data_IF_923399943240
#
_entry.id   IF_923399943240
#
_cell.length_a   1.000
_cell.length_b   1.000
_cell.length_c   1.000
_cell.angle_alpha   90.00
_cell.angle_beta   90.00
_cell.angle_gamma   90.00
#
_symmetry.space_group_name_H-M   'P 1'
#
loop_
_entity.id
_entity.type
_entity.pdbx_description
1 polymer ?
#
# COMPACT_ATOMS: atom_id res chain seq x y z
N UNK A 1 63.72 -32.01 -36.99
CA UNK A 1 62.87 -32.59 -36.03
C UNK A 1 63.05 -32.31 -35.20
N UNK A 2 61.53 -31.49 -35.51
CA UNK A 2 60.59 -30.50 -34.87
C UNK A 2 59.33 -31.16 -34.91
N UNK A 3 58.88 -32.07 -33.98
CA UNK A 3 57.02 -32.28 -33.99
C UNK A 3 57.07 -32.96 -32.40
N UNK A 4 55.89 -32.49 -32.16
CA UNK A 4 55.24 -33.18 -30.90
C UNK A 4 55.50 -32.59 -29.35
N UNK A 5 55.38 -31.39 -29.32
CA UNK A 5 54.80 -31.05 -28.39
C UNK A 5 53.35 -30.84 -27.82
N UNK A 6 52.76 -31.60 -27.93
CA UNK A 6 51.33 -32.51 -28.20
C UNK A 6 50.42 -31.72 -26.77
N UNK A 7 50.13 -30.72 -26.32
CA UNK A 7 49.02 -30.39 -25.21
C UNK A 7 49.04 -31.80 -24.53
N UNK A 8 49.47 -31.12 -23.46
CA UNK A 8 48.94 -31.28 -21.59
C UNK A 8 48.59 -30.03 -21.48
N UNK A 9 46.93 -29.71 -21.79
CA UNK A 9 45.96 -28.72 -20.73
C UNK A 9 47.08 -28.72 -19.46
N UNK A 10 47.70 -27.56 -19.32
CA UNK A 10 48.28 -26.81 -18.18
C UNK A 10 47.61 -27.59 -17.13
N UNK A 11 48.30 -27.90 -15.68
CA UNK A 11 47.74 -28.26 -14.84
C UNK A 11 46.68 -27.32 -14.11
N UNK A 12 47.42 -25.88 -14.60
CA UNK A 12 47.17 -24.87 -14.18
C UNK A 12 45.92 -24.40 -14.75
N UNK A 13 45.64 -24.74 -15.70
CA UNK A 13 44.19 -24.38 -16.95
C UNK A 13 42.89 -25.22 -16.00
N UNK A 14 43.37 -26.77 -15.86
CA UNK A 14 42.73 -27.87 -15.13
C UNK A 14 41.94 -27.16 -13.91
N UNK A 15 42.74 -26.52 -13.08
CA UNK A 15 42.27 -25.85 -12.04
C UNK A 15 41.22 -24.91 -12.06
N UNK A 16 41.55 -23.71 -13.18
CA UNK A 16 40.91 -22.66 -13.52
C UNK A 16 39.36 -23.13 -13.56
N UNK A 17 39.06 -24.52 -14.83
CA UNK A 17 37.66 -25.18 -15.71
C UNK A 17 37.52 -25.18 -14.16
N UNK A 18 38.00 -26.32 -13.42
CA UNK A 18 37.35 -26.94 -12.10
C UNK A 18 36.73 -25.40 -11.43
N UNK A 19 37.49 -24.67 -10.45
CA UNK A 19 36.87 -23.27 -9.90
C UNK A 19 35.64 -22.56 -10.76
N UNK A 20 35.81 -22.20 -12.13
CA UNK A 20 34.73 -21.81 -12.66
C UNK A 20 33.41 -22.73 -12.45
N UNK A 21 33.59 -24.27 -12.92
CA UNK A 21 32.55 -25.32 -12.44
C UNK A 21 31.87 -24.80 -11.22
N UNK A 22 32.41 -24.42 -10.01
CA UNK A 22 32.11 -25.15 -9.00
C UNK A 22 31.44 -23.64 -8.52
N UNK A 23 32.20 -22.38 -9.23
CA UNK A 23 31.55 -20.89 -9.12
C UNK A 23 29.93 -21.34 -9.28
N UNK A 24 30.10 -21.65 -10.51
CA UNK A 24 28.50 -21.87 -11.34
C UNK A 24 27.44 -22.80 -10.74
N UNK A 25 27.96 -24.01 -9.71
CA UNK A 25 27.11 -24.66 -9.31
C UNK A 25 26.71 -23.72 -8.03
N UNK A 26 27.98 -22.79 -7.46
CA UNK A 26 27.55 -21.98 -6.33
C UNK A 26 26.21 -20.97 -6.14
N UNK A 27 26.68 -20.18 -7.42
CA UNK A 27 25.47 -19.55 -8.26
C UNK A 27 23.98 -20.44 -8.30
N UNK A 28 24.14 -21.46 -9.04
CA UNK A 28 22.66 -22.27 -9.45
C UNK A 28 22.20 -22.32 -8.11
N UNK A 29 23.24 -22.83 -7.06
CA UNK A 29 22.26 -23.26 -5.88
C UNK A 29 21.85 -21.83 -4.90
N UNK A 30 22.26 -20.79 -5.33
CA UNK A 30 21.90 -19.78 -4.12
C UNK A 30 20.75 -19.29 -4.78
N UNK A 31 20.72 -19.12 -6.55
CA UNK A 31 19.53 -19.06 -7.05
C UNK A 31 18.47 -20.30 -6.81
N UNK A 32 18.50 -21.39 -6.68
CA UNK A 32 17.56 -22.04 -5.82
C UNK A 32 17.07 -22.19 -4.69
N UNK A 33 17.77 -21.46 -3.54
CA UNK A 33 17.79 -21.30 -2.60
C UNK A 33 16.62 -20.02 -2.17
N UNK A 34 17.59 -19.07 -3.24
CA UNK A 34 16.32 -17.91 -2.64
C UNK A 34 15.32 -17.88 -3.25
N UNK A 35 15.16 -18.77 -4.58
CA UNK A 35 13.86 -19.54 -5.10
C UNK A 35 12.81 -19.95 -3.68
N UNK A 36 12.88 -20.32 -3.04
CA UNK A 36 12.73 -21.11 -2.14
C UNK A 36 12.58 -20.53 -0.73
N UNK A 37 12.88 -18.78 -0.68
CA UNK A 37 12.12 -18.09 0.54
C UNK A 37 11.22 -17.13 -0.53
N UNK A 38 11.98 -16.83 -1.62
CA UNK A 38 10.70 -16.13 -2.29
C UNK A 38 9.01 -16.69 -2.24
N UNK A 39 9.04 -18.34 -2.58
CA UNK A 39 7.97 -18.99 -2.39
C UNK A 39 7.50 -18.82 -1.01
N UNK A 40 7.86 -19.07 0.15
CA UNK A 40 7.50 -18.63 1.82
C UNK A 40 7.21 -17.46 2.05
N UNK A 41 7.64 -16.40 1.62
CA UNK A 41 7.29 -15.27 1.62
C UNK A 41 5.94 -14.93 0.58
N UNK A 42 5.74 -15.39 -0.57
CA UNK A 42 4.05 -15.02 -1.47
C UNK A 42 3.01 -16.22 -0.52
N UNK A 43 3.83 -17.34 0.06
CA UNK A 43 2.86 -18.20 0.79
C UNK A 43 2.28 -17.14 2.27
N UNK A 44 3.36 -16.70 3.04
CA UNK A 44 2.70 -15.23 4.22
C UNK A 44 1.94 -14.41 3.44
N UNK A 45 2.11 -14.14 2.25
CA UNK A 45 1.68 -12.75 1.67
C UNK A 45 -0.31 -13.45 1.98
N UNK A 46 -0.12 -14.36 1.04
CA UNK A 46 -1.51 -15.21 0.28
C UNK A 46 -2.18 -15.54 2.01
N UNK A 47 -1.39 -15.62 2.68
CA UNK A 47 -2.09 -16.21 4.53
C UNK A 47 -2.80 -14.78 5.18
N UNK A 48 -1.97 -13.67 4.87
CA UNK A 48 -2.25 -12.35 5.61
C UNK A 48 -3.88 -12.00 4.97
N UNK A 49 -3.74 -11.82 3.47
CA UNK A 49 -4.45 -11.62 2.26
C UNK A 49 -5.67 -11.85 2.98
N UNK A 50 -6.00 -13.44 2.92
CA UNK A 50 -7.49 -14.48 3.87
C UNK A 50 -7.44 -14.14 4.72
N UNK A 51 -6.98 -13.78 5.88
CA UNK A 51 -7.09 -13.53 7.19
C UNK A 51 -7.93 -12.18 6.94
N UNK A 52 -7.33 -10.98 6.23
CA UNK A 52 -8.15 -9.72 5.93
C UNK A 52 -9.55 -9.59 5.46
N UNK A 53 -9.46 -10.67 4.08
CA UNK A 53 -10.52 -10.87 3.43
C UNK A 53 -11.89 -11.58 4.42
N UNK A 54 -11.86 -12.05 5.50
CA UNK A 54 -12.65 -12.80 6.84
C UNK A 54 -13.16 -11.65 6.99
N UNK A 55 -12.30 -11.06 7.71
CA UNK A 55 -12.77 -9.64 8.83
C UNK A 55 -13.76 -8.58 7.79
N UNK A 56 -13.28 -8.37 6.66
CA UNK A 56 -14.05 -7.54 5.93
C UNK A 56 -14.98 -7.68 5.32
N UNK A 57 -15.46 -9.36 5.23
CA UNK A 57 -16.88 -10.15 4.62
C UNK A 57 -18.17 -9.92 5.52
N UNK A 58 -17.54 -9.94 6.90
CA UNK A 58 -18.43 -9.50 7.88
C UNK A 58 -19.00 -8.13 7.89
N UNK A 59 -18.23 -7.22 6.99
CA UNK A 59 -18.46 -6.05 6.76
C UNK A 59 -19.25 -5.61 5.73
N UNK A 60 -20.53 -6.35 5.15
CA UNK A 60 -21.62 -6.14 4.29
C UNK A 60 -22.23 -4.95 4.51
N UNK A 61 -22.52 -3.76 4.38
CA UNK A 61 -23.60 -2.72 4.46
C UNK A 61 -24.52 -3.42 4.43
N UNK A 62 -25.70 -3.19 5.95
CA UNK A 62 -26.75 -3.73 5.63
C UNK A 62 -28.00 -2.74 3.96
N UNK A 63 -28.32 -3.28 3.47
CA UNK A 63 -29.07 -2.44 2.36
C UNK A 63 -30.24 -2.25 2.21
N UNK A 64 -30.35 -1.94 3.97
CA UNK A 64 -31.75 -1.37 4.18
C UNK A 64 -31.58 -0.12 4.59
N UNK A 65 -30.07 0.33 5.00
CA UNK A 65 -29.67 1.96 5.48
C UNK A 65 -30.91 2.74 5.21
N UNK A 66 -31.33 3.33 6.26
CA UNK A 66 -32.55 4.65 5.67
C UNK A 66 -30.81 5.14 5.34
N UNK A 67 -31.94 6.50 4.07
CA UNK A 67 -31.14 7.82 4.00
C UNK A 67 -31.61 8.67 4.87
N UNK A 68 -30.93 9.98 5.62
CA UNK A 68 -31.18 10.72 6.29
C UNK A 68 -31.94 11.37 5.74
N UNK A 69 -32.78 12.04 6.87
CA UNK A 69 -34.22 13.12 6.47
C UNK A 69 -33.06 14.33 6.20
N UNK A 70 -33.53 15.05 5.10
CA UNK A 70 -32.73 15.92 4.64
C UNK A 70 -32.91 17.42 5.32
N UNK A 71 -32.39 17.75 6.54
CA UNK A 71 -32.14 18.84 7.15
C UNK A 71 -31.28 19.40 6.37
N UNK A 72 -31.46 20.67 6.16
CA UNK A 72 -30.92 21.99 5.48
C UNK A 72 -29.64 21.94 5.83
N UNK A 73 -28.85 22.25 5.29
CA UNK A 73 -27.33 22.71 6.19
C UNK A 73 -27.20 23.83 5.96
N UNK A 74 -27.05 24.59 7.25
CA UNK A 74 -26.18 25.98 7.41
C UNK A 74 -24.82 25.81 7.98
N UNK A 75 -24.31 26.93 6.82
CA UNK A 75 -22.60 27.45 7.12
C UNK A 75 -22.54 28.07 8.47
N UNK A 76 -21.33 27.50 8.96
CA UNK A 76 -21.44 28.18 11.06
C UNK A 76 -19.92 27.70 10.81
N UNK A 77 -18.86 28.95 9.60
CA UNK A 77 -17.62 28.32 10.46
C UNK A 77 -17.15 28.60 12.05
N UNK A 78 -17.71 28.94 12.68
CA UNK A 78 -17.52 29.44 13.86
C UNK A 78 -17.19 27.88 14.85
N UNK A 79 -17.90 27.22 14.54
CA UNK A 79 -17.96 25.65 14.99
C UNK A 79 -16.69 25.19 15.03
N UNK A 80 -16.07 24.81 13.75
CA UNK A 80 -14.74 24.81 13.21
C UNK A 80 -13.69 25.17 13.70
N UNK A 81 -13.79 26.10 14.10
CA UNK A 81 -12.78 27.78 14.62
C UNK A 81 -12.07 26.72 16.36
N UNK A 82 -13.90 26.42 17.19
CA UNK A 82 -13.49 26.53 18.44
C UNK A 82 -13.01 25.01 18.63
N UNK A 83 -13.04 24.00 17.58
CA UNK A 83 -12.66 22.65 17.02
C UNK A 83 -11.43 22.41 18.08
N UNK A 84 -11.04 21.71 19.10
CA UNK A 84 -9.90 21.38 19.47
C UNK A 84 -8.97 19.98 19.03
N UNK A 85 -7.89 20.02 19.14
CA UNK A 85 -7.11 19.07 19.53
C UNK A 85 -7.13 18.05 20.50
N UNK A 86 -7.51 16.52 20.42
CA UNK A 86 -7.74 15.91 21.75
C UNK A 86 -8.44 15.19 21.83
N UNK A 87 -8.78 13.99 22.36
CA UNK A 87 -9.35 12.79 22.52
C UNK A 87 -10.87 12.75 22.59
N UNK A 88 -11.71 13.72 22.12
CA UNK A 88 -12.96 13.63 21.92
C UNK A 88 -12.88 13.47 21.00
N UNK A 89 -13.47 12.69 19.76
CA UNK A 89 -13.95 12.56 18.68
C UNK A 89 -15.34 13.16 18.33
N UNK A 90 -16.81 12.71 18.48
CA UNK A 90 -17.57 13.14 18.61
C UNK A 90 -18.21 14.42 18.96
N UNK A 91 -17.60 15.72 19.10
CA UNK A 91 -18.27 16.53 19.50
C UNK A 91 -18.81 17.46 17.86
N UNK A 92 -19.93 18.65 18.39
CA UNK A 92 -20.14 19.66 17.68
C UNK A 92 -19.58 19.79 16.37
N UNK A 93 -18.46 20.12 16.24
CA UNK A 93 -17.40 20.00 14.67
C UNK A 93 -17.43 18.91 14.00
N UNK A 94 -17.56 17.62 14.38
CA UNK A 94 -17.37 16.39 14.01
C UNK A 94 -18.61 16.87 13.16
N UNK A 95 -19.82 16.34 13.90
CA UNK A 95 -21.51 16.20 13.15
C UNK A 95 -21.52 17.35 12.43
N UNK A 96 -20.94 18.52 12.75
CA UNK A 96 -21.40 19.94 11.99
C UNK A 96 -20.72 19.50 10.46
N UNK A 97 -19.19 19.08 10.51
CA UNK A 97 -18.38 18.92 9.64
C UNK A 97 -18.93 17.35 8.49
N UNK A 98 -19.65 16.52 9.15
CA UNK A 98 -19.77 15.23 8.30
C UNK A 98 -20.99 15.74 7.53
N UNK A 99 -22.21 16.54 8.70
CA UNK A 99 -23.32 16.98 7.94
C UNK A 99 -23.06 18.39 6.54
N UNK A 100 -22.03 18.76 6.70
CA UNK A 100 -21.04 19.48 5.58
C UNK A 100 -20.75 18.91 4.50
N UNK A 101 -20.15 17.74 4.73
CA UNK A 101 -19.41 16.92 3.93
C UNK A 101 -20.94 15.97 3.13
N UNK A 102 -21.44 15.32 3.68
CA UNK A 102 -22.77 14.73 3.37
C UNK A 102 -23.67 15.90 2.38
N UNK A 103 -24.05 17.26 2.68
CA UNK A 103 -24.93 17.84 1.81
C UNK A 103 -23.85 18.58 0.62
N UNK A 104 -22.82 18.54 1.07
CA UNK A 104 -21.93 19.02 -0.47
C UNK A 104 -21.89 17.71 -1.69
N UNK A 105 -21.44 18.06 -2.57
CA UNK A 105 -21.14 17.81 -4.30
C UNK A 105 -20.18 16.94 -3.87
N UNK A 106 -20.02 15.77 -4.53
CA UNK A 106 -18.03 15.69 -5.21
C UNK A 106 -17.21 16.88 -5.68
N UNK A 107 -17.86 17.61 -6.74
CA UNK A 107 -17.03 18.61 -7.24
C UNK A 107 -16.62 19.53 -6.51
N UNK A 108 -17.69 19.77 -5.05
CA UNK A 108 -16.70 20.49 -4.40
C UNK A 108 -15.65 20.70 -3.36
N UNK A 109 -16.14 18.87 -2.60
CA UNK A 109 -14.93 18.52 -2.37
C UNK A 109 -13.61 18.12 -2.92
N UNK A 110 -14.05 18.02 -4.00
CA UNK A 110 -12.22 17.54 -4.80
C UNK A 110 -11.51 18.80 -5.34
N UNK A 111 -11.88 19.71 -5.13
CA UNK A 111 -11.13 20.82 -5.40
C UNK A 111 -10.10 21.22 -3.87
N UNK A 112 -9.02 20.39 -4.41
CA UNK A 112 -8.06 20.11 -3.21
C UNK A 112 -6.58 21.09 -3.84
N UNK A 113 -6.06 22.15 -2.68
CA UNK A 113 -5.05 22.55 -2.92
C UNK A 113 -3.68 21.68 -3.11
N UNK A 114 -2.75 20.86 -3.86
CA UNK A 114 -2.07 20.27 -3.97
C UNK A 114 -0.89 20.23 -2.96
N UNK A 115 -0.68 21.84 -3.15
CA UNK A 115 0.59 22.37 -1.80
C UNK A 115 -0.13 21.47 -0.64
N UNK A 116 -1.04 20.91 -0.33
CA UNK A 116 -0.94 21.02 0.91
C UNK A 116 -1.01 19.58 1.64
N UNK A 117 0.21 19.35 2.30
CA UNK A 117 0.93 17.99 2.90
C UNK A 117 0.44 17.80 4.52
N UNK A 118 1.41 16.66 4.33
CA UNK A 118 0.80 16.04 6.05
C UNK A 118 1.80 17.14 6.83
N UNK A 119 2.79 17.94 6.78
CA UNK A 119 3.61 18.34 7.48
C UNK A 119 2.91 19.89 7.57
N UNK A 120 1.97 20.00 6.88
CA UNK A 120 0.99 21.45 7.26
C UNK A 120 0.02 20.32 7.97
N UNK A 121 -0.29 19.40 8.11
CA UNK A 121 -1.58 19.26 9.30
C UNK A 121 -0.64 18.97 10.81
N UNK A 122 0.86 18.57 10.80
CA UNK A 122 1.34 18.42 12.03
C UNK A 122 2.03 20.14 12.60
N UNK A 123 2.07 21.12 11.87
CA UNK A 123 2.39 22.12 12.63
C UNK A 123 1.22 22.72 13.46
N UNK A 124 0.97 22.88 14.54
CA UNK A 124 -0.17 23.44 15.44
C UNK A 124 -0.57 24.86 15.29
N UNK A 125 0.47 25.66 14.68
CA UNK A 125 0.27 27.24 14.36
C UNK A 125 -0.83 27.15 13.23
N UNK A 126 -0.45 26.10 12.30
CA UNK A 126 -1.58 26.53 10.89
C UNK A 126 -2.43 25.57 10.86
N UNK A 127 -2.49 24.35 11.71
CA UNK A 127 -3.81 23.34 11.86
C UNK A 127 -5.01 24.16 12.11
N UNK A 128 -5.32 25.36 12.87
CA UNK A 128 -6.51 25.55 12.70
C UNK A 128 -7.37 26.46 11.14
N UNK A 129 -6.38 26.86 10.46
CA UNK A 129 -6.81 27.19 9.03
C UNK A 129 -6.89 26.05 7.69
N UNK A 130 -6.71 25.25 8.24
CA UNK A 130 -7.17 23.87 7.52
C UNK A 130 -8.28 23.19 7.79
N UNK A 131 -8.58 23.38 8.86
CA UNK A 131 -10.27 22.52 9.29
C UNK A 131 -10.82 23.18 8.32
N UNK A 132 -11.98 21.83 8.26
CA UNK A 132 -12.92 21.68 6.77
C UNK A 132 -12.60 22.06 4.89
N UNK A 133 -10.71 22.35 4.94
CA UNK A 133 -10.30 22.04 3.96
C UNK A 133 -10.23 20.69 3.33
N UNK A 134 -11.00 20.81 1.83
CA UNK A 134 -11.14 20.00 1.26
C UNK A 134 -9.52 18.54 1.26
N UNK A 135 -9.00 17.31 0.81
CA UNK A 135 -7.87 16.91 0.89
C UNK A 135 -8.33 15.94 0.54
N UNK A 136 -6.94 15.49 -0.26
CA UNK A 136 -7.07 13.81 -1.00
C UNK A 136 -5.88 12.91 -0.52
N UNK A 137 -6.19 12.06 0.08
CA UNK A 137 -5.25 11.18 0.89
C UNK A 137 -5.20 9.50 0.12
N UNK A 138 -4.31 9.39 -0.18
CA UNK A 138 -3.87 8.32 -1.02
C UNK A 138 -2.98 7.00 0.01
N UNK A 139 -3.29 5.67 -0.06
CA UNK A 139 -2.77 4.49 0.99
C UNK A 139 -3.19 3.34 0.80
N UNK A 140 -2.53 2.63 1.95
CA UNK A 140 -3.26 1.27 1.94
C UNK A 140 -4.27 1.48 3.07
N UNK A 141 -5.95 0.94 3.09
CA UNK A 141 -6.54 0.42 3.86
C UNK A 141 -6.35 -0.25 4.69
N UNK A 142 -5.93 -0.38 6.33
CA UNK A 142 -5.74 -1.08 7.17
C UNK A 142 -6.67 -1.01 8.43
N UNK A 143 -7.59 -0.21 8.77
CA UNK A 143 -8.43 -0.68 9.62
C UNK A 143 -9.90 -0.66 8.97
N UNK A 144 -11.15 -1.19 9.26
CA UNK A 144 -12.45 -0.11 8.96
C UNK A 144 -13.45 -0.90 10.09
N UNK A 145 -14.19 0.16 10.30
CA UNK A 145 -15.47 -0.26 11.30
C UNK A 145 -16.66 0.02 11.22
N UNK A 146 -17.41 -0.21 11.14
CA UNK A 146 -19.33 0.11 11.15
C UNK A 146 -19.38 0.90 12.57
N UNK A 147 -19.78 2.16 12.57
CA UNK A 147 -20.93 2.65 13.53
C UNK A 147 -21.36 3.54 13.26
N UNK A 148 -22.36 3.36 14.16
CA UNK A 148 -24.20 4.36 14.18
C UNK A 148 -23.43 5.62 14.83
N UNK A 149 -24.14 6.87 14.37
CA UNK A 149 -24.30 8.02 15.08
C UNK A 149 -25.25 8.05 16.03
N UNK A 150 -25.19 8.42 17.42
CA UNK A 150 -26.06 8.28 18.73
C UNK A 150 -25.59 9.78 19.33
N UNK A 151 -26.74 9.91 19.75
CA UNK A 151 -26.72 11.58 20.87
C UNK A 151 -27.69 12.26 20.28
N UNK A 152 -27.83 13.34 21.03
CA UNK A 152 -28.38 14.92 20.62
C UNK A 152 -28.00 15.35 19.62
N UNK A 153 -26.10 15.52 19.66
CA UNK A 153 -25.78 16.31 18.48
C UNK A 153 -26.49 15.58 17.36
N UNK A 154 -26.28 14.49 17.15
CA UNK A 154 -26.68 13.57 15.97
C UNK A 154 -28.54 13.96 15.46
N UNK A 155 -28.83 13.83 16.73
CA UNK A 155 -30.50 14.43 16.55
C UNK A 155 -30.29 15.62 15.29
N UNK A 156 -30.06 16.51 16.25
CA UNK A 156 -29.88 17.92 15.97
C UNK A 156 -29.50 18.09 14.41
N UNK A 157 -28.72 17.16 14.02
CA UNK A 157 -28.58 17.77 12.27
C UNK A 157 -29.17 16.46 11.68
N UNK A 158 -30.27 15.53 12.21
CA UNK A 158 -30.48 14.59 11.71
C UNK A 158 -30.16 13.48 10.87
N UNK A 159 -28.97 13.30 11.59
CA UNK A 159 -27.78 12.04 11.74
C UNK A 159 -28.19 10.43 12.70
N UNK A 160 -28.96 10.82 13.31
CA UNK A 160 -28.95 10.00 14.72
C UNK A 160 -29.83 8.39 13.89
N UNK A 161 -30.02 7.85 12.81
CA UNK A 161 -30.28 6.87 12.20
C UNK A 161 -29.42 6.67 10.91
N UNK A 162 -28.26 7.53 10.91
CA UNK A 162 -27.36 7.32 9.64
C UNK A 162 -25.99 6.61 10.40
N UNK A 163 -25.48 5.01 10.01
CA UNK A 163 -24.13 4.64 9.76
C UNK A 163 -22.72 4.94 9.34
N UNK A 164 -21.88 5.09 9.63
CA UNK A 164 -20.52 5.61 9.21
C UNK A 164 -19.49 4.63 9.59
N UNK A 165 -18.57 5.08 8.49
CA UNK A 165 -17.64 3.66 8.48
C UNK A 165 -16.25 4.70 9.19
N UNK A 166 -15.78 4.03 10.30
CA UNK A 166 -14.22 4.64 10.86
C UNK A 166 -13.26 4.07 10.16
N UNK A 167 -12.40 4.20 9.97
CA UNK A 167 -11.15 3.74 9.05
C UNK A 167 -9.99 4.49 9.32
N UNK A 168 -8.85 3.63 8.92
CA UNK A 168 -7.41 4.06 8.75
C UNK A 168 -7.06 3.79 7.14
N UNK A 169 -5.77 4.65 6.70
CA UNK A 169 -5.46 4.75 6.16
C UNK A 169 -3.56 4.92 6.28
N UNK A 170 -3.15 3.84 5.74
CA UNK A 170 -1.65 4.25 5.89
C UNK A 170 -1.00 4.31 4.21
N UNK A 171 -0.18 5.21 4.21
CA UNK A 171 0.53 5.92 3.12
C UNK A 171 2.06 5.20 2.49
N UNK A 172 2.70 4.88 3.62
CA UNK A 172 3.78 4.15 3.63
C UNK A 172 4.90 4.70 4.59
N UNK A 173 4.41 5.89 5.13
CA UNK A 173 4.72 6.59 6.35
C UNK A 173 3.83 7.09 7.14
N UNK A 174 2.75 7.24 7.26
CA UNK A 174 2.03 8.11 8.01
C UNK A 174 0.44 7.32 7.94
N UNK A 175 -0.16 7.54 9.42
CA UNK A 175 -1.43 7.15 9.40
C UNK A 175 -2.48 8.56 9.46
N UNK A 176 -3.92 7.72 8.57
CA UNK A 176 -4.74 8.94 8.25
C UNK A 176 -5.84 8.26 9.07
N UNK A 177 -6.52 8.84 9.68
CA UNK A 177 -7.72 8.47 10.42
C UNK A 177 -8.92 8.83 9.72
N UNK A 178 -10.18 8.19 9.52
CA UNK A 178 -11.02 9.07 8.39
C UNK A 178 -13.28 8.32 9.03
N UNK A 179 -13.59 8.88 9.14
CA UNK A 179 -14.95 8.63 8.95
C UNK A 179 -16.26 8.85 7.21
N UNK A 180 -16.63 8.12 6.98
CA UNK A 180 -17.37 8.22 5.93
C UNK A 180 -18.55 7.63 5.79
N UNK A 181 -19.41 8.22 5.46
CA UNK A 181 -21.17 7.26 5.33
C UNK A 181 -21.40 6.61 4.12
N UNK A 182 -20.96 7.24 2.90
CA UNK A 182 -20.78 6.41 1.86
C UNK A 182 -20.23 5.17 1.44
N UNK A 183 -19.58 4.06 1.78
CA UNK A 183 -18.48 3.59 1.85
C UNK A 183 -19.08 2.33 0.19
N UNK A 184 -17.84 2.72 -0.59
CA UNK A 184 -18.33 1.56 -1.50
C UNK A 184 -19.20 0.15 -1.44
N UNK A 185 -19.87 -0.13 -1.86
CA UNK A 185 -20.53 -1.73 -1.50
C UNK A 185 -19.97 -2.64 -2.44
N UNK A 186 -18.58 -2.24 -3.26
CA UNK A 186 -17.69 -3.17 -3.82
C UNK A 186 -16.27 -2.97 -3.44
N UNK A 187 -16.29 -4.32 -3.03
CA UNK A 187 -14.66 -4.13 -2.05
C UNK A 187 -13.29 -5.27 -3.31
N UNK A 188 -13.13 -4.21 -4.28
CA UNK A 188 -11.90 -5.11 -5.00
C UNK A 188 -10.56 -5.85 -3.76
N UNK A 189 -10.47 -7.07 -3.76
CA UNK A 189 -9.47 -7.68 -3.08
C UNK A 189 -7.87 -6.45 -2.84
N UNK A 190 -8.08 -5.34 -3.44
CA UNK A 190 -7.23 -4.63 -3.20
C UNK A 190 -7.11 -3.16 -2.09
N UNK A 191 -6.32 -3.22 -1.67
CA UNK A 191 -6.10 -2.53 -0.50
C UNK A 191 -5.46 -0.99 -0.76
N UNK A 192 -5.22 -0.54 -1.97
CA UNK A 192 -4.84 0.58 -2.01
C UNK A 192 -6.01 1.32 -1.90
N UNK A 193 -6.55 2.83 -1.56
CA UNK A 193 -7.54 3.66 -1.60
C UNK A 193 -6.96 5.33 -1.94
N UNK A 194 -8.49 5.84 -1.89
CA UNK A 194 -7.98 7.09 -2.27
C UNK A 194 -9.12 7.51 -1.68
N UNK A 195 -8.89 8.56 -0.64
CA UNK A 195 -9.99 9.35 0.21
C UNK A 195 -10.14 10.24 -0.04
N UNK A 196 -11.52 10.91 -0.41
CA UNK A 196 -11.75 12.61 -0.86
C UNK A 196 -12.61 13.05 0.53
N UNK A 197 -11.72 13.89 1.12
CA UNK A 197 -12.88 14.17 2.23
C UNK A 197 -11.90 15.53 2.54
N UNK A 198 -12.55 16.34 4.04
CA UNK A 198 -11.90 17.47 4.36
C UNK A 198 -11.10 17.25 5.83
N UNK A 199 -10.19 17.92 6.46
CA UNK A 199 -9.82 17.95 7.68
C UNK A 199 -10.29 18.29 8.42
N UNK A 200 -10.47 17.34 10.11
CA UNK A 200 -11.14 17.60 10.93
C UNK A 200 -9.90 18.61 12.34
N UNK A 201 -9.72 17.39 12.55
CA UNK A 201 -8.58 17.63 13.45
C UNK A 201 -7.70 16.72 14.11
N UNK A 202 -6.58 17.16 14.65
CA UNK A 202 -5.58 16.10 14.69
C UNK A 202 -6.19 15.28 16.57
N UNK A 203 -6.74 13.97 16.30
CA UNK A 203 -7.24 12.96 17.19
C UNK A 203 -6.05 12.50 18.18
N UNK A 204 -6.13 12.69 19.01
CA UNK A 204 -5.39 12.35 20.13
C UNK A 204 -6.00 10.97 20.92
N UNK A 205 -5.47 9.90 20.76
CA UNK A 205 -5.62 8.46 21.59
C UNK A 205 -4.62 7.80 21.97
N UNK A 206 -5.21 7.04 22.86
CA UNK A 206 -3.97 5.84 23.77
C UNK A 206 -4.27 4.60 22.53
N UNK A 207 -3.09 3.93 22.60
CA UNK A 207 -2.68 2.84 21.98
C UNK A 207 -3.16 1.65 22.83
N UNK A 208 -2.99 0.14 22.70
CA UNK A 208 -3.17 -0.90 23.85
C UNK A 208 -1.83 -0.66 24.47
N UNK A 209 -1.09 -0.03 24.02
CA UNK A 209 0.42 -0.21 24.81
C UNK A 209 0.64 0.43 25.72
N UNK A 210 -0.50 1.96 26.09
CA UNK A 210 -0.45 3.04 27.05
C UNK A 210 -0.23 4.36 26.21
N UNK A 211 0.82 4.11 24.92
CA UNK A 211 1.24 5.07 23.87
C UNK A 211 0.23 6.19 23.63
N UNK A 212 0.39 7.12 23.61
CA UNK A 212 -0.17 8.32 23.37
C UNK A 212 0.27 8.34 22.02
N UNK A 213 -0.93 8.48 20.97
CA UNK A 213 -0.51 9.07 19.42
C UNK A 213 -1.38 10.06 18.97
N UNK A 214 -1.24 10.48 17.90
CA UNK A 214 -1.89 12.39 17.24
C UNK A 214 -1.87 11.84 15.81
N UNK A 215 -3.04 11.70 15.61
CA UNK A 215 -3.13 11.31 13.97
C UNK A 215 -4.33 12.47 13.28
N UNK A 216 -3.96 12.59 11.95
CA UNK A 216 -4.91 13.65 11.60
C UNK A 216 -6.38 12.75 11.29
N UNK A 217 -7.63 13.43 11.28
CA UNK A 217 -8.44 12.78 11.43
C UNK A 217 -9.38 13.46 10.11
N UNK A 218 -10.33 12.94 9.07
CA UNK A 218 -10.88 13.18 7.95
C UNK A 218 -12.34 13.17 8.37
N UNK A 219 -12.96 13.86 7.78
CA UNK A 219 -14.50 13.31 7.30
C UNK A 219 -14.56 13.05 5.90
N UNK A 220 -14.85 11.85 5.45
CA UNK A 220 -14.94 11.67 4.34
C UNK A 220 -16.06 11.78 3.10
N UNK A 221 -16.14 12.47 1.88
CA UNK A 221 -17.05 12.51 0.87
C UNK A 221 -16.95 10.92 0.32
N UNK A 222 -15.50 10.21 -0.30
CA UNK A 222 -15.95 9.51 -0.91
C UNK A 222 -14.43 8.31 -1.27
N UNK A 223 -14.46 7.39 -0.63
CA UNK A 223 -13.51 6.33 -0.83
C UNK A 223 -13.50 5.62 -2.16
N UNK A 224 -12.05 5.64 -3.14
CA UNK A 224 -12.36 4.77 -3.98
C UNK A 224 -11.18 3.76 -3.65
N UNK A 225 -11.80 2.85 -3.99
CA UNK A 225 -10.34 1.72 -4.44
C UNK A 225 -9.18 1.91 -6.02
N UNK A 226 -8.56 1.81 -5.72
CA UNK A 226 -7.43 2.32 -7.41
C UNK A 226 -6.55 0.80 -7.36
N UNK A 227 -6.93 0.89 -8.79
CA UNK A 227 -6.13 -0.31 -9.68
C UNK A 227 -4.68 -0.29 -9.38
N UNK A 228 -4.16 -0.83 -8.31
CA UNK A 228 -2.57 -1.24 -8.71
C UNK A 228 -2.04 -2.09 -10.19
N UNK A 229 -1.75 -1.22 -11.28
CA UNK A 229 -0.77 -1.95 -11.97
C UNK A 229 0.57 -2.75 -11.50
N UNK A 230 0.27 -4.27 -11.23
CA UNK A 230 1.15 -4.75 -10.98
C UNK A 230 2.83 -4.21 -11.31
N UNK A 231 3.32 -4.29 -10.09
CA UNK A 231 5.07 -3.85 -10.46
C UNK A 231 5.16 -5.31 -11.20
N UNK A 232 5.65 -4.34 -13.25
CA UNK A 232 6.16 -5.38 -13.81
C UNK A 232 7.84 -6.28 -13.03
N UNK A 233 6.99 -7.46 -12.91
CA UNK A 233 8.01 -8.51 -11.36
C UNK A 233 9.44 -8.38 -12.28
N UNK A 234 10.50 -8.49 -11.15
CA UNK A 234 11.52 -8.99 -10.81
C UNK A 234 11.77 -10.34 -12.29
N UNK A 235 10.66 -10.60 -12.61
CA UNK A 235 10.92 -12.29 -13.68
C UNK A 235 11.99 -11.58 -14.83
N UNK A 236 11.85 -10.20 -15.40
CA UNK A 236 12.96 -10.09 -16.36
C UNK A 236 14.72 -10.21 -15.64
N UNK A 237 14.63 -9.61 -14.38
CA UNK A 237 16.10 -10.42 -14.03
C UNK A 237 16.13 -11.05 -13.79
N UNK A 238 15.55 -12.25 -13.65
CA UNK A 238 15.48 -13.73 -13.43
C UNK A 238 16.18 -14.49 -15.02
N UNK A 239 15.24 -13.94 -15.90
CA UNK A 239 15.43 -14.58 -17.33
C UNK A 239 16.66 -14.31 -17.77
N UNK A 240 16.91 -12.51 -17.32
CA UNK A 240 18.48 -11.94 -17.78
C UNK A 240 19.78 -12.89 -16.89
N UNK A 241 19.37 -13.19 -15.74
CA UNK A 241 20.40 -14.29 -14.89
C UNK A 241 20.66 -15.15 -15.61
N UNK A 242 19.31 -16.54 -16.16
CA UNK A 242 19.37 -17.50 -16.95
C UNK A 242 20.31 -17.07 -18.09
N UNK A 243 19.97 -16.20 -19.17
CA UNK A 243 20.66 -15.54 -20.40
C UNK A 243 22.07 -15.51 -19.70
N UNK A 244 22.45 -14.85 -19.54
CA UNK A 244 23.66 -14.58 -18.80
C UNK A 244 24.62 -15.59 -18.43
N UNK A 245 23.73 -16.82 -17.52
CA UNK A 245 24.64 -18.14 -17.39
C UNK A 245 24.82 -18.98 -18.69
N UNK A 246 23.34 -18.97 -19.45
CA UNK A 246 23.53 -19.68 -20.67
C UNK A 246 24.75 -19.48 -21.58
N UNK A 247 24.94 -17.92 -22.14
CA UNK A 247 26.13 -17.62 -22.56
C UNK A 247 27.58 -17.89 -22.09
N UNK A 248 27.98 -17.94 -20.90
CA UNK A 248 29.19 -18.19 -20.05
C UNK A 248 29.29 -19.73 -20.19
N UNK A 249 27.84 -20.78 -20.02
CA UNK A 249 28.22 -22.29 -20.39
C UNK A 249 28.52 -22.35 -21.65
N UNK A 250 28.05 -21.75 -22.96
CA UNK A 250 28.19 -22.06 -24.37
C UNK A 250 29.72 -21.80 -24.60
N UNK A 251 30.05 -20.39 -24.01
CA UNK A 251 31.91 -20.28 -24.21
C UNK A 251 32.59 -21.37 -23.16
N UNK A 252 32.31 -22.06 -22.35
CA UNK A 252 33.31 -22.71 -21.27
C UNK A 252 32.80 -24.29 -22.70
N UNK A 253 31.71 -24.44 -23.58
CA UNK A 253 32.02 -25.51 -23.81
C UNK A 253 32.38 -25.23 -25.10
N UNK A 254 32.57 -24.02 -26.01
CA UNK A 254 33.24 -23.96 -27.09
C UNK A 254 34.77 -23.96 -27.13
N UNK A 255 35.25 -23.58 -25.83
CA UNK A 255 36.46 -23.91 -25.32
C UNK A 255 36.82 -24.88 -25.06
N UNK A 256 35.78 -25.51 -24.62
CA UNK A 256 36.49 -27.18 -24.75
C UNK A 256 36.62 -27.67 -25.87
N UNK A 257 35.22 -27.69 -26.41
CA UNK A 257 35.48 -28.69 -27.86
C UNK A 257 36.28 -28.06 -28.84
N UNK A 258 36.70 -26.58 -28.94
CA UNK A 258 37.57 -26.31 -29.95
C UNK A 258 38.62 -27.11 -29.74
N UNK A 259 39.19 -27.65 -28.67
CA UNK A 259 40.71 -28.57 -28.42
C UNK A 259 40.10 -30.03 -29.09
N UNK A 260 39.60 -30.34 -29.68
CA UNK A 260 39.51 -31.50 -30.24
C UNK A 260 40.30 -31.39 -31.07
N UNK A 261 41.48 -32.66 -31.18
CA UNK A 261 42.52 -32.78 -32.18
C UNK A 261 42.05 -33.16 -33.75
N UNK A 262 42.49 -32.46 -34.63
CA UNK A 262 42.13 -32.85 -35.55
C UNK A 262 43.22 -34.03 -36.17
N UNK A 263 42.38 -35.50 -36.31
CA UNK A 263 43.02 -36.49 -36.80
C UNK A 263 43.38 -36.13 -38.01
N UNK A 264 44.67 -35.94 -37.98
CA UNK A 264 45.58 -36.07 -39.59
C UNK A 264 45.21 -38.02 -40.36
N UNK A 265 44.78 -37.73 -41.12
CA UNK A 265 44.70 -39.58 -41.80
C UNK A 265 46.02 -39.17 -42.55
N UNK A 266 47.16 -40.09 -41.95
CA UNK A 266 48.07 -39.88 -42.97
C UNK A 266 47.71 -41.24 -44.57
N UNK A 267 47.57 -40.43 -45.48
CA UNK A 267 47.42 -41.05 -46.50
C UNK A 267 48.70 -41.50 -47.36
#
# INVERSE_FOLDING_TARGET
MEQAKDLALSQKERKHIAVLFFLALFCLFGLLWLSTFYKQNRVQVQKKEREKKILLQEIKPDLKEKQPTPIQFVEDDSILAQTQDDQYLHTKGFFYLFHKIYASTEKEVSVHDPKFQWMNLVNIEDRPKFRGKPMRIRGTLVDLKKKKFQGDLAQERGLDDVSYWQGAIYDGEHIYLFAIADFPQEYPQKDTVELVGMFYKIWVYETRVGMKKHEPFFIGKKLRFLEEKEPKGTESLNYLFIFFLGILLILVLYNTISDKPKIRVKL
#
